data_IF_889120015217
#
_entry.id   IF_889120015217
#
_cell.length_a   1.000
_cell.length_b   1.000
_cell.length_c   1.000
_cell.angle_alpha   90.00
_cell.angle_beta   90.00
_cell.angle_gamma   90.00
#
_symmetry.space_group_name_H-M   'P 1'
#
loop_
_entity.id
_entity.type
_entity.pdbx_description
1 polymer ?
#
# COMPACT_ATOMS: atom_id res chain seq x y z
N UNK A 1 32.97 -40.28 -46.83
CA UNK A 1 32.95 -39.41 -45.73
C UNK A 1 32.17 -38.31 -45.96
N UNK A 2 30.82 -38.50 -46.40
CA UNK A 2 30.18 -37.12 -47.01
C UNK A 2 29.17 -37.29 -45.68
N UNK A 3 28.65 -38.32 -45.71
CA UNK A 3 27.72 -38.82 -44.39
C UNK A 3 27.98 -38.40 -43.43
N UNK A 4 29.06 -38.49 -42.65
CA UNK A 4 30.09 -38.51 -41.31
C UNK A 4 29.51 -36.92 -40.88
N UNK A 5 30.12 -36.17 -41.93
CA UNK A 5 30.24 -34.52 -41.60
C UNK A 5 28.47 -33.86 -41.47
N UNK A 6 27.99 -34.68 -41.96
CA UNK A 6 26.15 -34.61 -42.39
C UNK A 6 25.60 -34.35 -40.92
N UNK A 7 26.08 -35.92 -40.48
CA UNK A 7 25.65 -36.26 -38.65
C UNK A 7 26.14 -35.52 -37.78
N UNK A 8 27.38 -34.93 -37.98
CA UNK A 8 28.20 -33.94 -37.21
C UNK A 8 27.58 -32.53 -36.87
N UNK A 9 27.39 -32.22 -38.27
CA UNK A 9 26.18 -30.46 -38.02
C UNK A 9 25.26 -30.64 -37.34
N UNK A 10 24.37 -31.73 -37.50
CA UNK A 10 23.03 -32.08 -37.10
C UNK A 10 22.71 -32.09 -35.89
N UNK A 11 24.15 -32.60 -34.79
CA UNK A 11 24.66 -32.84 -33.53
C UNK A 11 24.46 -31.90 -33.17
N UNK A 12 25.19 -30.62 -33.36
CA UNK A 12 26.10 -29.49 -33.31
C UNK A 12 24.61 -28.31 -33.16
N UNK A 13 23.69 -28.64 -34.13
CA UNK A 13 22.60 -28.14 -34.38
C UNK A 13 21.38 -28.46 -32.69
N UNK A 14 21.55 -29.54 -32.73
CA UNK A 14 20.78 -29.73 -31.59
C UNK A 14 21.41 -29.78 -30.33
N UNK A 15 22.48 -29.18 -30.48
CA UNK A 15 23.18 -29.34 -29.06
C UNK A 15 22.90 -27.26 -28.54
N UNK A 16 23.11 -27.03 -29.80
CA UNK A 16 22.95 -25.36 -29.71
C UNK A 16 21.16 -24.85 -29.38
N UNK A 17 20.18 -25.43 -30.08
CA UNK A 17 18.96 -25.78 -30.07
C UNK A 17 18.70 -26.10 -28.22
N UNK A 18 19.29 -26.79 -27.72
CA UNK A 18 19.15 -27.41 -26.32
C UNK A 18 19.75 -26.52 -25.51
N UNK A 19 20.68 -25.85 -25.51
CA UNK A 19 21.08 -24.73 -24.65
C UNK A 19 20.23 -23.33 -24.27
N UNK A 20 20.02 -23.48 -26.02
CA UNK A 20 18.71 -21.73 -26.31
C UNK A 20 17.85 -22.27 -25.62
N UNK A 21 16.95 -23.44 -25.44
CA UNK A 21 15.99 -24.01 -24.61
C UNK A 21 16.25 -23.43 -23.11
N UNK A 22 17.66 -24.46 -23.11
CA UNK A 22 18.01 -23.92 -21.50
C UNK A 22 17.62 -22.25 -20.78
N UNK A 23 18.42 -21.45 -21.54
CA UNK A 23 18.72 -20.03 -21.66
C UNK A 23 17.29 -19.51 -21.16
N UNK A 24 16.35 -19.59 -22.47
CA UNK A 24 14.78 -19.48 -22.51
C UNK A 24 14.38 -19.68 -20.99
N UNK A 25 14.02 -20.81 -20.25
CA UNK A 25 14.15 -21.68 -19.03
C UNK A 25 14.49 -20.74 -18.30
N UNK A 26 15.86 -20.58 -18.00
CA UNK A 26 16.65 -19.74 -16.79
C UNK A 26 15.82 -18.13 -17.16
N UNK A 27 15.57 -17.50 -18.28
CA UNK A 27 15.26 -15.96 -17.91
C UNK A 27 13.50 -16.52 -17.68
N UNK A 28 13.01 -17.05 -17.88
CA UNK A 28 11.91 -17.28 -17.54
C UNK A 28 11.04 -17.45 -15.88
N UNK A 29 12.31 -18.31 -15.30
CA UNK A 29 12.13 -18.32 -13.95
C UNK A 29 12.86 -16.55 -13.21
N UNK A 30 13.64 -16.41 -13.96
CA UNK A 30 14.43 -15.16 -13.03
C UNK A 30 13.23 -13.65 -13.67
N UNK A 31 12.65 -14.38 -14.78
CA UNK A 31 11.28 -12.95 -14.65
C UNK A 31 10.03 -13.45 -13.81
N UNK A 32 9.91 -14.45 -13.37
CA UNK A 32 9.11 -14.48 -12.17
C UNK A 32 9.71 -14.39 -11.18
N UNK A 33 11.10 -14.64 -10.71
CA UNK A 33 11.18 -14.03 -9.63
C UNK A 33 11.43 -12.15 -8.83
N UNK A 34 12.03 -12.33 -10.30
CA UNK A 34 11.61 -10.18 -10.20
C UNK A 34 10.24 -9.86 -10.09
N UNK A 35 8.57 -10.44 -10.61
CA UNK A 35 7.76 -10.00 -10.31
C UNK A 35 7.55 -10.43 -8.83
N UNK A 36 7.98 -11.71 -8.23
CA UNK A 36 7.66 -11.56 -6.92
C UNK A 36 8.46 -10.94 -6.07
N UNK A 37 9.41 -10.43 -5.88
CA UNK A 37 10.48 -9.44 -5.43
C UNK A 37 9.54 -8.29 -5.45
N UNK A 38 9.22 -7.71 -6.36
CA UNK A 38 8.77 -6.41 -6.89
C UNK A 38 7.05 -6.27 -6.33
N UNK A 39 6.56 -7.33 -6.17
CA UNK A 39 5.34 -7.52 -5.21
C UNK A 39 5.30 -7.22 -3.50
N UNK A 40 6.53 -8.79 -2.86
CA UNK A 40 7.28 -8.08 -1.94
C UNK A 40 7.76 -7.04 -1.40
N UNK A 41 8.14 -6.25 -1.57
CA UNK A 41 9.03 -4.68 -1.78
C UNK A 41 7.24 -3.75 -1.53
N UNK A 42 6.44 -4.00 -2.57
CA UNK A 42 5.28 -3.31 -3.00
C UNK A 42 4.40 -3.50 -0.91
N UNK A 43 4.32 -4.75 -1.49
CA UNK A 43 3.34 -4.96 0.44
C UNK A 43 4.17 -4.70 1.36
N UNK A 44 5.66 -4.90 1.58
CA UNK A 44 6.20 -4.26 2.74
C UNK A 44 5.82 -2.43 2.42
N UNK A 45 6.09 -1.55 1.64
CA UNK A 45 5.64 -0.56 1.60
C UNK A 45 4.53 -0.14 2.09
N UNK A 46 3.62 -0.62 1.69
CA UNK A 46 1.92 -0.85 2.34
C UNK A 46 2.04 -1.42 3.81
N UNK A 47 2.74 -2.10 4.30
CA UNK A 47 3.07 -2.09 5.68
C UNK A 47 3.85 -0.84 6.55
N UNK A 48 4.85 -0.36 6.49
CA UNK A 48 5.38 0.31 6.38
C UNK A 48 4.23 1.74 6.37
N UNK A 49 3.32 2.38 5.26
CA UNK A 49 2.42 3.41 5.15
C UNK A 49 1.36 3.58 6.33
N UNK A 50 0.80 1.74 6.67
CA UNK A 50 -0.31 1.61 7.67
C UNK A 50 0.10 1.79 8.61
N UNK A 51 1.60 1.61 9.14
CA UNK A 51 2.28 1.78 10.27
C UNK A 51 2.36 3.04 10.76
N UNK A 52 2.97 4.17 9.70
CA UNK A 52 3.43 5.68 9.67
C UNK A 52 1.68 6.02 9.91
N UNK A 53 0.60 5.58 9.44
CA UNK A 53 -0.98 6.30 9.72
C UNK A 53 -1.23 5.86 11.42
N UNK A 54 -0.86 4.49 11.68
CA UNK A 54 -1.25 4.58 12.74
C UNK A 54 -0.71 5.15 14.37
N UNK A 55 1.02 5.74 13.82
CA UNK A 55 1.48 6.29 14.57
C UNK A 55 0.84 7.85 14.47
N UNK A 56 0.76 8.16 13.37
CA UNK A 56 0.24 9.38 13.38
C UNK A 56 -1.29 9.66 13.68
N UNK A 57 -2.05 8.75 13.69
CA UNK A 57 -3.25 8.53 14.39
C UNK A 57 -3.50 8.34 15.86
N UNK A 58 -2.52 8.35 16.29
CA UNK A 58 -1.86 8.19 18.32
C UNK A 58 -1.92 9.53 18.52
N UNK A 59 -0.80 10.48 17.70
CA UNK A 59 -0.92 11.44 17.57
C UNK A 59 -1.96 12.70 17.66
N UNK A 60 -2.51 12.49 16.58
CA UNK A 60 -3.80 13.36 16.97
C UNK A 60 -4.69 13.17 17.26
N UNK A 61 -4.85 11.46 18.23
CA UNK A 61 -5.94 11.43 19.46
C UNK A 61 -5.49 11.91 20.35
N UNK A 62 -3.58 11.94 20.44
CA UNK A 62 -3.19 13.24 22.27
C UNK A 62 -3.61 14.46 21.79
N UNK A 63 -3.13 14.95 20.87
CA UNK A 63 -3.36 16.02 20.99
C UNK A 63 -4.99 16.91 20.74
N UNK A 64 -6.03 15.88 20.15
CA UNK A 64 -7.13 16.28 20.37
C UNK A 64 -7.67 16.54 21.71
N UNK A 65 -6.96 15.69 22.82
CA UNK A 65 -7.07 15.18 24.06
C UNK A 65 -6.46 16.18 24.94
N UNK A 66 -5.12 16.82 24.46
CA UNK A 66 -4.64 17.81 25.30
C UNK A 66 -5.22 19.47 24.86
N UNK A 67 -5.65 19.56 23.44
CA UNK A 67 -6.79 20.38 23.34
C UNK A 67 -8.08 20.72 24.02
N UNK A 68 -8.99 19.70 24.33
CA UNK A 68 -10.43 19.18 25.41
C UNK A 68 -9.83 19.59 26.65
N UNK A 69 -8.71 19.16 26.80
CA UNK A 69 -8.72 19.15 28.47
C UNK A 69 -8.13 21.11 28.70
N UNK A 70 -7.39 21.68 27.88
CA UNK A 70 -7.30 22.88 27.75
C UNK A 70 -8.78 23.46 28.14
N UNK A 71 -9.51 23.53 26.75
CA UNK A 71 -10.60 23.92 27.23
C UNK A 71 -11.61 23.67 28.49
N UNK A 72 -11.45 22.58 28.70
CA UNK A 72 -12.16 22.59 29.97
C UNK A 72 -11.89 23.15 31.34
N UNK A 73 -10.51 23.12 31.16
CA UNK A 73 -9.87 23.71 32.58
C UNK A 73 -10.10 25.34 32.76
N UNK A 74 -10.25 25.94 31.43
CA UNK A 74 -10.63 27.24 31.12
C UNK A 74 -11.67 27.96 31.36
N UNK A 75 -12.64 26.54 30.23
CA UNK A 75 -14.12 26.80 30.98
C UNK A 75 -15.01 26.68 32.08
N UNK A 76 -14.00 26.02 33.10
CA UNK A 76 -14.87 25.63 34.36
C UNK A 76 -14.30 27.14 34.88
N UNK A 77 -13.41 28.21 34.91
CA UNK A 77 -12.87 28.66 35.66
C UNK A 77 -13.74 29.69 34.85
N UNK A 78 -14.20 29.86 33.78
CA UNK A 78 -14.88 31.13 33.68
C UNK A 78 -16.68 30.98 34.16
N UNK A 79 -17.34 29.70 34.34
CA UNK A 79 -18.64 29.98 34.76
C UNK A 79 -18.72 30.26 36.43
N UNK A 80 -17.72 30.33 36.75
CA UNK A 80 -17.47 30.73 38.29
C UNK A 80 -17.80 32.27 38.83
N UNK A 81 -17.98 33.01 37.36
CA UNK A 81 -18.41 34.41 37.68
C UNK A 81 -19.81 34.85 37.39
N UNK A 82 -20.04 35.47 38.19
CA UNK A 82 -21.89 35.66 38.28
C UNK A 82 -22.27 36.54 37.23
N UNK A 83 -21.43 37.18 35.98
CA UNK A 83 -21.70 38.20 35.10
C UNK A 83 -22.16 37.05 33.53
N UNK A 84 -22.00 35.86 33.56
CA UNK A 84 -22.10 34.83 33.03
C UNK A 84 -23.43 35.41 31.73
N UNK A 85 -24.65 35.57 33.06
CA UNK A 85 -25.98 35.86 32.31
C UNK A 85 -26.13 37.12 31.88
N UNK A 86 -25.54 38.12 31.59
CA UNK A 86 -25.53 39.37 31.59
C UNK A 86 -24.60 39.81 30.15
N UNK A 87 -23.74 39.06 30.08
CA UNK A 87 -22.79 38.99 28.88
C UNK A 87 -23.80 38.44 27.40
N UNK A 88 -24.81 36.94 27.38
CA UNK A 88 -25.13 36.95 26.49
C UNK A 88 -25.94 37.97 25.96
N UNK A 89 -26.54 38.57 26.55
CA UNK A 89 -27.61 39.41 25.48
C UNK A 89 -27.35 40.34 24.45
N UNK A 90 -25.88 40.94 24.95
CA UNK A 90 -25.03 41.93 23.77
C UNK A 90 -24.28 41.18 22.54
N UNK A 91 -24.82 40.24 21.63
CA UNK A 91 -24.56 39.97 21.10
C UNK A 91 -23.13 40.33 19.68
N UNK A 92 -23.62 41.42 19.79
CA UNK A 92 -22.97 42.31 18.68
C UNK A 92 -21.94 43.24 18.94
N UNK A 93 -21.18 43.16 20.52
CA UNK A 93 -20.24 43.88 21.07
C UNK A 93 -19.20 42.68 21.20
N UNK A 94 -17.86 42.82 20.94
CA UNK A 94 -16.46 42.34 21.18
C UNK A 94 -16.31 42.74 22.54
N UNK A 95 -16.87 42.31 23.39
CA UNK A 95 -16.86 42.20 24.60
C UNK A 95 -15.11 41.40 25.26
N UNK A 96 -14.40 41.76 26.12
CA UNK A 96 -12.80 40.90 26.42
C UNK A 96 -13.55 39.14 26.56
N UNK A 97 -14.86 39.22 27.36
CA UNK A 97 -15.47 37.79 27.32
C UNK A 97 -15.92 37.06 26.28
N UNK A 98 -16.65 38.11 25.40
CA UNK A 98 -17.08 37.35 24.12
C UNK A 98 -15.76 36.85 23.48
N UNK A 99 -14.33 37.75 23.27
CA UNK A 99 -13.32 36.98 22.63
C UNK A 99 -12.99 35.88 23.31
N UNK A 100 -13.02 36.12 24.67
CA UNK A 100 -12.49 34.85 25.41
C UNK A 100 -13.14 33.36 24.87
N UNK A 101 -14.26 33.35 24.73
CA UNK A 101 -15.89 32.13 24.77
C UNK A 101 -15.41 32.01 23.40
N UNK A 102 -15.19 32.77 22.14
CA UNK A 102 -14.61 32.60 20.57
C UNK A 102 -13.60 31.65 20.94
N UNK A 103 -12.82 31.98 21.49
CA UNK A 103 -11.13 31.38 21.56
C UNK A 103 -11.64 30.21 21.82
N UNK A 104 -12.10 29.75 23.10
CA UNK A 104 -12.30 28.68 23.77
C UNK A 104 -13.18 27.29 23.22
N UNK A 105 -14.30 28.25 21.80
CA UNK A 105 -14.89 27.28 20.99
C UNK A 105 -14.10 26.46 20.06
N UNK A 106 -12.93 27.91 19.74
CA UNK A 106 -12.14 27.23 18.32
C UNK A 106 -11.08 26.40 18.88
N UNK A 107 -10.41 26.48 19.92
CA UNK A 107 -9.92 25.18 20.91
C UNK A 107 -10.49 23.53 20.32
N UNK A 108 -12.23 23.94 21.47
CA UNK A 108 -13.30 22.88 21.37
C UNK A 108 -13.65 22.08 19.86
N UNK A 109 -13.09 22.95 18.36
CA UNK A 109 -13.58 22.66 16.91
C UNK A 109 -12.39 22.21 16.84
N UNK A 110 -11.01 23.10 17.09
CA UNK A 110 -10.00 21.55 16.86
C UNK A 110 -9.52 20.66 17.63
N UNK A 111 -9.75 20.27 18.45
CA UNK A 111 -9.94 18.90 19.27
C UNK A 111 -10.47 17.78 18.32
N UNK A 112 -12.09 18.43 18.19
CA UNK A 112 -12.97 17.52 17.07
C UNK A 112 -12.33 17.11 16.11
N UNK A 113 -11.72 18.33 15.16
CA UNK A 113 -10.81 18.03 14.21
C UNK A 113 -10.17 17.22 14.04
N UNK A 114 -9.07 17.02 15.13
CA UNK A 114 -8.05 16.17 15.23
C UNK A 114 -8.51 14.66 15.31
N UNK A 115 -9.74 14.71 16.68
CA UNK A 115 -10.08 13.18 16.47
C UNK A 115 -10.65 13.15 15.10
N UNK A 116 -11.39 13.72 14.51
CA UNK A 116 -12.39 13.27 13.29
C UNK A 116 -10.94 12.92 12.05
N UNK A 117 -9.80 13.28 12.41
CA UNK A 117 -9.17 12.97 11.50
C UNK A 117 -7.86 11.94 11.67
N UNK A 118 -7.66 11.35 13.00
CA UNK A 118 -7.95 10.30 14.05
C UNK A 118 -8.41 9.30 12.80
N UNK A 119 -9.66 9.27 13.24
CA UNK A 119 -10.86 8.16 12.74
C UNK A 119 -10.69 8.21 11.16
N UNK A 120 -10.42 9.08 10.79
CA UNK A 120 -10.37 8.79 9.07
C UNK A 120 -9.23 7.62 8.70
N UNK A 121 -8.09 8.39 9.49
CA UNK A 121 -6.43 7.75 9.68
C UNK A 121 -6.72 6.03 9.83
N UNK A 122 -7.18 5.78 10.46
CA UNK A 122 -7.63 4.71 11.74
C UNK A 122 -8.96 3.80 10.25
N UNK A 123 -9.67 4.34 10.40
CA UNK A 123 -10.83 3.62 9.41
C UNK A 123 -11.11 3.71 8.29
N UNK A 124 -10.58 4.40 7.72
CA UNK A 124 -10.67 4.84 5.71
C UNK A 124 -9.04 4.51 5.58
N UNK A 125 -8.13 5.34 5.59
CA UNK A 125 -6.83 5.14 5.22
C UNK A 125 -6.07 3.81 5.51
N UNK A 126 -6.18 3.13 6.52
CA UNK A 126 -5.73 2.26 6.93
C UNK A 126 -6.61 0.81 6.18
N UNK A 127 -7.81 0.46 6.59
CA UNK A 127 -8.65 -0.23 5.94
C UNK A 127 -8.46 0.06 4.41
N UNK A 128 -7.95 0.97 3.66
CA UNK A 128 -8.13 0.81 2.11
C UNK A 128 -6.32 0.56 1.74
N UNK A 129 -5.55 0.77 2.13
CA UNK A 129 -4.03 0.49 2.48
C UNK A 129 -4.03 -0.87 2.64
N UNK A 130 -4.84 -1.82 3.43
CA UNK A 130 -5.32 -3.27 3.74
C UNK A 130 -5.47 -3.68 2.54
N UNK A 131 -6.77 -3.14 2.32
CA UNK A 131 -7.23 -3.65 0.85
C UNK A 131 -6.24 -3.86 -0.24
N UNK A 132 -5.58 -2.98 -0.76
CA UNK A 132 -4.56 -2.88 -2.07
C UNK A 132 -3.58 -3.89 -1.34
N UNK A 133 -3.42 -4.07 -0.76
CA UNK A 133 -2.04 -5.22 -0.01
C UNK A 133 -3.00 -6.66 -0.35
N UNK A 134 -4.07 -6.73 0.09
CA UNK A 134 -4.81 -7.92 -0.24
C UNK A 134 -5.07 -8.24 -1.68
N UNK A 135 -5.13 -7.11 -2.08
CA UNK A 135 -5.62 -7.05 -3.53
C UNK A 135 -3.98 -7.45 -4.20
N UNK A 136 -3.28 -6.70 -4.08
CA UNK A 136 -1.75 -7.16 -4.62
C UNK A 136 -1.26 -8.40 -4.34
N UNK A 137 -1.35 -9.43 -3.47
CA UNK A 137 -1.23 -10.65 -3.33
C UNK A 137 -2.08 -11.45 -3.73
N UNK A 138 -3.61 -11.17 -4.31
CA UNK A 138 -4.59 -12.59 -4.74
C UNK A 138 -4.04 -11.84 -6.71
N UNK A 139 -3.57 -10.86 -7.10
CA UNK A 139 -2.80 -10.37 -8.44
C UNK A 139 -1.61 -11.00 -8.29
N UNK A 140 -0.69 -11.06 -7.16
CA UNK A 140 0.68 -12.02 -7.62
C UNK A 140 0.17 -13.63 -7.93
N UNK A 141 -0.96 -14.10 -7.27
CA UNK A 141 -1.32 -15.35 -7.34
C UNK A 141 -2.09 -16.12 -8.55
N UNK A 142 -2.74 -14.56 -8.92
CA UNK A 142 -3.45 -15.00 -10.13
C UNK A 142 -1.76 -14.61 -11.23
N UNK A 143 -1.48 -14.18 -11.49
CA UNK A 143 0.08 -13.96 -12.50
C UNK A 143 0.80 -14.97 -12.13
N UNK A 144 1.10 -15.71 -10.90
CA UNK A 144 1.59 -17.09 -11.15
C UNK A 144 1.15 -18.08 -11.85
N UNK A 145 -0.33 -18.25 -11.57
CA UNK A 145 -0.79 -19.17 -12.68
C UNK A 145 -0.64 -18.98 -13.79
N UNK A 146 -0.92 -17.98 -14.37
CA UNK A 146 -0.91 -17.53 -15.78
C UNK A 146 0.48 -18.05 -16.24
N UNK A 147 1.50 -17.30 -15.65
CA UNK A 147 2.67 -17.42 -15.81
C UNK A 147 2.87 -19.14 -16.15
N UNK A 148 3.05 -19.86 -15.03
CA UNK A 148 2.91 -21.00 -15.60
C UNK A 148 2.31 -21.88 -16.46
N UNK A 149 1.20 -21.59 -16.62
CA UNK A 149 0.41 -22.09 -18.05
C UNK A 149 1.18 -21.38 -19.01
N UNK A 150 1.62 -20.30 -18.91
CA UNK A 150 2.17 -20.09 -20.26
C UNK A 150 3.27 -20.44 -20.53
N UNK A 151 4.47 -20.70 -19.69
CA UNK A 151 5.59 -21.69 -19.59
C UNK A 151 5.54 -22.65 -20.10
N UNK A 152 4.45 -23.92 -19.44
CA UNK A 152 4.55 -25.39 -19.86
C UNK A 152 4.12 -24.89 -21.29
N UNK A 153 3.02 -24.08 -21.99
CA UNK A 153 2.57 -24.51 -23.54
C UNK A 153 4.11 -23.76 -24.36
N UNK A 154 4.59 -22.86 -24.47
CA UNK A 154 5.89 -22.31 -24.48
C UNK A 154 6.84 -23.34 -24.51
N UNK A 155 6.84 -24.26 -23.75
CA UNK A 155 7.70 -25.85 -23.58
C UNK A 155 7.27 -27.16 -23.88
N UNK A 156 6.03 -27.23 -24.33
CA UNK A 156 5.73 -27.90 -24.92
C UNK A 156 5.98 -27.61 -26.80
N UNK A 157 6.07 -26.45 -27.19
CA UNK A 157 6.30 -26.08 -28.70
C UNK A 157 7.72 -26.16 -28.30
N UNK A 158 8.52 -25.81 -27.47
CA UNK A 158 9.41 -26.01 -27.64
C UNK A 158 9.90 -27.36 -27.88
N UNK A 159 9.41 -28.74 -27.05
CA UNK A 159 9.83 -29.71 -27.27
C UNK A 159 9.36 -30.43 -28.38
N UNK A 160 8.34 -29.75 -28.81
CA UNK A 160 7.95 -29.93 -30.68
C UNK A 160 8.72 -29.98 -31.49
N UNK A 161 9.36 -28.55 -31.74
CA UNK A 161 10.39 -28.61 -32.75
C UNK A 161 11.36 -29.53 -32.29
N UNK A 162 12.20 -29.77 -31.14
CA UNK A 162 12.95 -30.58 -31.07
C UNK A 162 12.81 -31.94 -32.14
N UNK A 163 11.68 -32.16 -31.68
CA UNK A 163 11.01 -33.75 -31.98
C UNK A 163 10.89 -33.74 -33.67
N UNK A 164 10.71 -32.30 -34.05
CA UNK A 164 10.27 -32.69 -35.78
C UNK A 164 11.87 -32.41 -36.36
N UNK A 165 12.31 -31.74 -35.09
CA UNK A 165 14.09 -31.71 -35.54
C UNK A 165 15.35 -33.10 -35.32
N UNK A 166 14.96 -33.64 -34.77
CA UNK A 166 15.36 -34.95 -35.08
C UNK A 166 14.44 -36.02 -35.16
N UNK A 167 13.02 -36.00 -35.82
CA UNK A 167 13.01 -37.12 -37.14
C UNK A 167 13.65 -37.06 -38.67
N UNK A 168 14.03 -37.87 -39.01
CA UNK A 168 14.20 -37.66 -40.17
C UNK A 168 13.14 -37.98 -41.62
#
# INVERSE_FOLDING_TARGET
MSNSNKSKKDKEILAEYESQVKDVRAQLVEQQRCLEQQTEMRVQLLQDLQDFFRKKAEIETEYSRNLEKLAERFMAKTRSTKDHQQYKKDQNLLSPVNCWYLLLNQVRRESKDHATLSDLYLNNVITRLTHISEDSARLLKRSKEIIFQLQEDLMKLLNELYTVSVQP
#
